data_IF_979043149736
#
_entry.id   IF_979043149736
#
_cell.length_a   1.000
_cell.length_b   1.000
_cell.length_c   1.000
_cell.angle_alpha   90.00
_cell.angle_beta   90.00
_cell.angle_gamma   90.00
#
_symmetry.space_group_name_H-M   'P 1'
#
loop_
_entity.id
_entity.type
_entity.pdbx_description
1 polymer ?
#
# COMPACT_ATOMS: atom_id res chain seq x y z
N UNK A 1 -9.93 -16.85 9.71
CA UNK A 1 -10.42 -15.71 9.11
C UNK A 1 -9.41 -15.21 7.55
N UNK A 2 -8.21 -14.80 7.96
CA UNK A 2 -7.49 -14.35 6.97
C UNK A 2 -6.79 -15.65 6.03
N UNK A 3 -6.65 -16.51 6.61
CA UNK A 3 -6.10 -18.19 5.89
C UNK A 3 -7.29 -18.23 4.98
N UNK A 4 -8.54 -18.45 5.59
CA UNK A 4 -9.72 -19.37 4.42
C UNK A 4 -10.03 -18.10 3.64
N UNK A 5 -9.86 -16.75 3.97
CA UNK A 5 -10.04 -15.75 2.38
C UNK A 5 -8.93 -15.83 1.60
N UNK A 6 -8.05 -15.88 1.68
CA UNK A 6 -6.83 -15.96 0.76
C UNK A 6 -7.19 -17.60 -0.10
N UNK A 7 -7.25 -18.65 0.85
CA UNK A 7 -7.32 -19.54 0.16
C UNK A 7 -8.74 -19.83 -0.64
N UNK A 8 -9.99 -19.34 -0.39
CA UNK A 8 -10.75 -18.50 -1.24
C UNK A 8 -10.94 -17.85 -2.99
N UNK A 9 -10.49 -16.97 -2.01
CA UNK A 9 -9.63 -16.17 -3.22
C UNK A 9 -8.44 -16.57 -4.78
N UNK A 10 -7.69 -17.60 -3.76
CA UNK A 10 -6.85 -17.51 -5.37
C UNK A 10 -7.03 -19.66 -5.58
N UNK A 11 -8.65 -20.32 -4.97
CA UNK A 11 -8.90 -21.03 -5.62
C UNK A 11 -9.84 -20.63 -6.81
N UNK A 12 -10.03 -19.07 -6.43
CA UNK A 12 -11.11 -18.62 -7.89
C UNK A 12 -10.14 -18.41 -9.40
N UNK A 13 -8.57 -18.31 -9.01
CA UNK A 13 -7.63 -18.12 -9.79
C UNK A 13 -7.60 -16.63 -9.64
N UNK A 14 -7.87 -15.63 -8.66
CA UNK A 14 -7.28 -14.54 -8.09
C UNK A 14 -6.41 -14.93 -7.48
N UNK A 15 -5.91 -13.26 -7.61
CA UNK A 15 -4.75 -12.42 -6.76
C UNK A 15 -4.83 -12.24 -5.49
N UNK A 16 -4.23 -12.23 -4.47
CA UNK A 16 -4.80 -11.96 -3.04
C UNK A 16 -3.78 -11.01 -2.64
N UNK A 17 -3.78 -9.62 -2.22
CA UNK A 17 -3.00 -8.52 -1.73
C UNK A 17 -3.23 -8.50 -0.12
N UNK A 18 -2.44 -8.56 0.81
CA UNK A 18 -2.37 -7.70 2.33
C UNK A 18 -2.08 -6.15 2.19
N UNK A 19 -3.09 -5.65 2.67
CA UNK A 19 -3.11 -4.42 3.50
C UNK A 19 -1.99 -4.66 5.00
N UNK A 20 -0.80 -3.20 4.93
CA UNK A 20 -0.32 -3.33 6.61
C UNK A 20 0.10 -2.18 6.81
N UNK A 21 -0.60 -1.78 8.19
CA UNK A 21 -0.42 -0.50 8.48
C UNK A 21 1.05 -0.84 9.12
N UNK A 22 2.29 0.41 9.01
CA UNK A 22 3.53 -0.07 9.46
C UNK A 22 3.28 0.60 11.24
N UNK A 23 2.79 1.49 11.22
CA UNK A 23 2.20 2.30 12.47
C UNK A 23 1.22 1.44 13.49
N UNK A 24 1.26 2.00 14.57
CA UNK A 24 0.02 1.12 15.23
C UNK A 24 -0.12 1.89 16.47
N UNK A 25 -1.29 3.02 16.67
CA UNK A 25 -1.46 3.87 16.90
C UNK A 25 -1.86 3.72 18.99
N UNK A 26 -1.82 2.24 18.88
CA UNK A 26 -2.77 1.63 20.28
C UNK A 26 -1.57 0.83 20.97
N UNK A 27 -0.79 0.35 20.14
CA UNK A 27 0.37 -0.50 20.61
C UNK A 27 1.32 0.70 21.73
N UNK A 28 1.30 -0.01 22.50
CA UNK A 28 2.24 0.66 24.03
C UNK A 28 3.92 1.04 23.38
N UNK A 29 4.03 0.06 22.67
CA UNK A 29 5.32 0.02 22.48
C UNK A 29 6.24 0.93 21.13
N UNK A 30 4.98 1.01 20.36
CA UNK A 30 5.11 1.92 19.26
C UNK A 30 5.10 3.79 19.96
N UNK A 31 4.69 3.93 21.06
CA UNK A 31 4.32 4.79 21.89
C UNK A 31 5.61 5.61 22.48
N UNK A 32 6.58 3.90 22.87
CA UNK A 32 7.66 4.66 23.74
C UNK A 32 8.73 4.26 23.19
N UNK A 33 8.90 3.43 21.94
CA UNK A 33 10.28 3.49 21.57
C UNK A 33 10.04 2.48 20.36
N UNK A 34 9.99 3.36 18.86
CA UNK A 34 9.45 2.62 18.08
C UNK A 34 10.54 1.92 17.48
N UNK A 35 11.75 2.09 17.52
CA UNK A 35 12.54 1.14 17.11
C UNK A 35 12.98 -0.57 17.61
N UNK A 36 11.97 -0.77 19.06
CA UNK A 36 11.70 -1.82 19.39
C UNK A 36 10.43 -2.58 18.98
N UNK A 37 10.03 -1.03 18.91
CA UNK A 37 8.55 -2.12 18.50
C UNK A 37 9.17 -2.68 16.61
N UNK A 38 9.44 -1.75 15.67
CA UNK A 38 9.76 -2.29 14.78
C UNK A 38 10.55 -3.80 14.49
N UNK A 39 11.08 -3.84 15.40
CA UNK A 39 12.03 -5.23 15.60
C UNK A 39 11.54 -6.47 15.90
N UNK A 40 10.84 -5.79 17.62
CA UNK A 40 9.89 -7.10 18.16
C UNK A 40 8.34 -7.19 17.86
N UNK A 41 7.82 -6.21 17.26
CA UNK A 41 6.58 -6.84 16.42
C UNK A 41 5.93 -6.46 14.85
N UNK A 42 6.61 -5.24 14.83
CA UNK A 42 6.45 -5.07 13.67
C UNK A 42 6.89 -5.55 12.30
N UNK A 43 8.27 -6.15 11.92
CA UNK A 43 9.01 -6.68 11.43
C UNK A 43 8.51 -8.37 11.13
N UNK A 44 8.49 -8.73 12.48
CA UNK A 44 8.43 -10.72 12.71
C UNK A 44 6.88 -10.32 11.86
N UNK A 45 5.41 -9.75 12.76
CA UNK A 45 4.58 -9.49 11.88
C UNK A 45 4.53 -9.77 10.48
N UNK A 46 4.83 -9.09 9.90
CA UNK A 46 4.79 -8.76 8.57
C UNK A 46 5.41 -9.69 7.63
N UNK A 47 6.70 -10.64 8.36
CA UNK A 47 7.40 -11.71 7.93
C UNK A 47 6.13 -12.56 8.13
N UNK A 48 5.60 -12.97 8.79
CA UNK A 48 4.84 -13.85 9.29
C UNK A 48 3.50 -13.82 8.29
N UNK A 49 3.15 -12.95 7.76
CA UNK A 49 2.02 -12.61 7.39
C UNK A 49 2.47 -13.15 5.72
N UNK A 50 3.81 -12.87 5.41
CA UNK A 50 4.18 -13.64 3.94
C UNK A 50 4.30 -14.69 3.84
N UNK A 51 4.99 -15.26 5.30
CA UNK A 51 5.01 -16.75 5.18
C UNK A 51 3.97 -17.56 5.01
N UNK A 52 3.29 -17.15 5.89
CA UNK A 52 1.80 -18.14 5.99
C UNK A 52 0.84 -17.62 4.91
N UNK A 53 0.79 -16.44 4.36
CA UNK A 53 -0.49 -16.21 3.27
C UNK A 53 0.04 -16.30 1.65
N UNK A 54 1.71 -16.72 1.51
CA UNK A 54 1.66 -16.03 0.26
C UNK A 54 1.39 -15.24 -0.87
N UNK A 55 1.01 -13.45 -0.29
CA UNK A 55 0.40 -13.11 -1.05
C UNK A 55 1.32 -12.82 -2.40
N UNK A 56 0.10 -11.87 -3.19
CA UNK A 56 0.48 -11.60 -5.13
C UNK A 56 1.08 -9.94 -4.48
N UNK A 57 0.91 -9.40 -3.68
CA UNK A 57 0.81 -7.90 -2.91
C UNK A 57 1.25 -7.76 -1.47
N UNK A 58 2.16 -7.39 -1.15
CA UNK A 58 2.38 -6.79 0.30
C UNK A 58 2.08 -4.95 0.06
N UNK A 59 0.98 -4.90 0.69
CA UNK A 59 0.39 -3.50 0.61
C UNK A 59 0.45 -2.33 2.02
N UNK A 60 2.00 -1.79 2.26
CA UNK A 60 1.99 -1.18 3.48
C UNK A 60 1.93 0.08 3.53
N UNK A 61 1.42 0.53 4.39
CA UNK A 61 0.67 2.21 4.54
C UNK A 61 0.75 3.06 6.32
N UNK A 62 0.71 3.68 6.32
CA UNK A 62 1.37 4.47 7.68
C UNK A 62 2.57 4.97 7.56
N UNK A 63 2.97 4.71 6.48
CA UNK A 63 4.74 5.54 6.35
C UNK A 63 5.68 6.84 6.74
N UNK A 64 4.41 7.27 6.74
CA UNK A 64 4.79 9.00 7.04
C UNK A 64 5.08 9.62 8.35
N UNK A 65 5.09 8.93 9.21
CA UNK A 65 5.32 9.52 10.34
C UNK A 65 7.25 9.43 10.60
N UNK A 66 7.87 8.14 10.01
CA UNK A 66 9.26 7.78 9.89
C UNK A 66 9.48 7.68 8.60
N UNK A 67 10.84 7.18 8.63
CA UNK A 67 11.82 7.64 6.83
C UNK A 67 12.10 5.88 7.44
N UNK A 68 11.85 5.61 6.12
CA UNK A 68 12.23 4.16 5.73
C UNK A 68 13.54 3.12 6.77
N UNK A 69 14.17 4.12 6.91
CA UNK A 69 15.53 3.69 7.64
C UNK A 69 14.85 3.41 8.82
N UNK A 70 13.70 3.96 9.69
CA UNK A 70 13.51 3.67 11.25
C UNK A 70 12.24 2.49 10.58
N UNK A 71 11.54 2.46 10.05
CA UNK A 71 10.94 0.92 9.58
C UNK A 71 11.90 0.11 9.19
N UNK A 72 12.85 0.07 8.40
CA UNK A 72 14.12 -1.01 8.01
C UNK A 72 13.41 -1.51 6.91
N UNK A 73 12.86 -0.80 6.46
CA UNK A 73 12.19 -0.83 4.93
C UNK A 73 13.06 -1.99 3.44
N UNK A 74 14.54 -1.48 3.87
CA UNK A 74 15.32 -1.86 2.87
C UNK A 74 15.87 -3.41 3.72
N UNK A 75 15.78 -3.81 4.38
CA UNK A 75 16.07 -5.10 5.28
C UNK A 75 14.72 -5.93 4.78
N UNK A 76 13.76 -5.30 5.07
CA UNK A 76 12.12 -6.20 4.93
C UNK A 76 12.59 -6.38 3.13
N UNK A 77 12.45 -5.71 2.67
CA UNK A 77 12.30 -5.53 1.36
C UNK A 77 13.46 -6.89 0.92
N UNK A 78 15.01 -6.86 1.04
CA UNK A 78 15.95 -7.22 0.76
C UNK A 78 15.37 -8.88 1.07
N UNK A 79 14.96 -9.13 2.23
CA UNK A 79 14.56 -10.19 2.85
C UNK A 79 13.47 -11.08 1.33
N UNK A 80 12.27 -9.87 1.42
CA UNK A 80 11.18 -10.23 0.43
C UNK A 80 11.24 -11.11 -0.64
N UNK A 81 12.70 -9.84 -1.71
CA UNK A 81 12.62 -10.88 -2.67
C UNK A 81 14.07 -11.56 -3.00
N UNK A 82 14.18 -12.03 -1.66
CA UNK A 82 15.79 -12.71 -1.67
C UNK A 82 15.61 -13.96 -1.10
N UNK A 83 14.53 -14.09 -0.13
CA UNK A 83 14.47 -15.66 0.76
C UNK A 83 13.09 -15.41 0.77
N UNK A 84 11.87 -14.81 0.81
CA UNK A 84 10.60 -14.87 0.97
C UNK A 84 10.20 -16.04 -0.10
N UNK A 85 8.64 -17.12 0.47
CA UNK A 85 8.38 -17.90 -0.58
C UNK A 85 7.80 -17.32 -1.88
N UNK A 86 7.67 -15.74 -1.72
CA UNK A 86 6.49 -15.26 -2.65
C UNK A 86 7.50 -14.20 -3.67
N UNK A 87 9.18 -14.61 -3.38
CA UNK A 87 10.04 -13.37 -3.74
C UNK A 87 9.56 -13.41 -5.15
N UNK A 88 9.71 -14.40 -6.30
CA UNK A 88 9.36 -14.35 -7.92
C UNK A 88 8.34 -13.84 -8.42
N UNK A 89 7.17 -13.54 -7.22
CA UNK A 89 6.07 -13.15 -7.60
C UNK A 89 5.25 -12.03 -6.59
N UNK A 90 5.75 -11.63 -5.89
CA UNK A 90 5.10 -10.39 -4.88
C UNK A 90 5.37 -9.18 -5.81
N UNK A 91 4.57 -8.06 -5.69
CA UNK A 91 4.29 -6.79 -5.86
C UNK A 91 4.38 -6.43 -4.69
N UNK A 92 4.75 -5.22 -4.80
CA UNK A 92 4.86 -3.70 -3.47
C UNK A 92 4.69 -2.98 -3.90
N UNK A 93 3.95 -1.72 -3.06
CA UNK A 93 3.88 -0.46 -3.52
C UNK A 93 4.98 0.73 -3.36
N UNK A 94 5.13 1.75 -2.73
CA UNK A 94 6.19 2.87 -2.61
C UNK A 94 6.00 3.72 -1.18
N UNK A 95 4.97 2.44 -0.30
CA UNK A 95 4.93 3.28 1.12
C UNK A 95 5.84 2.58 2.00
N UNK A 96 7.13 2.84 2.33
CA UNK A 96 7.81 2.27 3.25
C UNK A 96 8.67 3.27 3.75
N UNK A 97 8.50 4.53 3.57
CA UNK A 97 8.95 5.71 3.98
C UNK A 97 8.32 6.88 4.25
N UNK A 98 8.63 8.12 4.57
CA UNK A 98 8.11 9.48 4.64
C UNK A 98 8.44 10.08 2.96
N UNK A 99 9.64 9.26 3.06
CA UNK A 99 10.71 9.62 1.59
C UNK A 99 10.51 8.99 0.21
N UNK A 100 9.87 7.95 0.74
CA UNK A 100 9.76 6.98 -0.57
C UNK A 100 8.81 7.40 -1.39
N UNK A 101 7.67 7.45 -1.34
CA UNK A 101 6.58 7.66 -2.51
C UNK A 101 6.83 8.66 -3.60
N UNK A 102 6.55 8.12 -4.72
CA UNK A 102 6.79 8.45 -5.91
C UNK A 102 8.57 8.46 -6.52
N UNK A 103 9.43 7.84 -5.61
CA UNK A 103 10.47 7.76 -6.03
C UNK A 103 11.15 6.22 -5.69
N UNK A 104 10.64 5.68 -4.43
CA UNK A 104 11.40 4.28 -4.25
C UNK A 104 10.10 3.13 -4.15
N UNK A 105 10.56 1.97 -4.28
CA UNK A 105 9.55 0.55 -4.59
C UNK A 105 8.88 0.54 -5.64
N UNK A 106 7.93 -0.32 -5.35
CA UNK A 106 7.54 -1.38 -6.77
C UNK A 106 6.80 0.36 -7.64
N UNK A 107 5.05 -0.12 -7.48
CA UNK A 107 4.66 0.47 -7.96
C UNK A 107 4.00 1.90 -7.85
N UNK A 108 3.79 2.87 -7.96
CA UNK A 108 3.70 4.13 -7.01
C UNK A 108 2.19 4.10 -6.49
N UNK A 109 2.22 4.46 -5.75
CA UNK A 109 0.81 5.02 -5.35
C UNK A 109 -0.08 6.57 -5.15
N UNK A 110 -0.81 6.99 -5.75
CA UNK A 110 -1.62 8.28 -5.52
C UNK A 110 -2.99 8.25 -4.86
N UNK A 111 -3.04 9.39 -4.08
CA UNK A 111 -4.67 9.44 -3.17
C UNK A 111 -5.06 11.04 -4.11
N UNK A 112 -5.69 12.00 -3.31
CA UNK A 112 -6.63 12.98 -3.95
C UNK A 112 -6.01 13.74 -4.58
N UNK A 113 -4.40 14.61 -4.27
CA UNK A 113 -3.64 15.33 -4.42
C UNK A 113 -2.80 15.13 -5.51
N UNK A 114 -2.05 13.51 -5.14
CA UNK A 114 -0.74 13.44 -5.69
C UNK A 114 -0.83 12.98 -7.56
N UNK A 115 -1.99 13.01 -7.48
CA UNK A 115 -2.07 12.61 -9.00
C UNK A 115 -1.49 13.85 -9.68
N UNK A 116 -1.52 14.60 -9.98
CA UNK A 116 -1.05 16.13 -10.41
C UNK A 116 0.82 15.69 -10.28
N UNK A 117 0.93 15.18 -8.90
CA UNK A 117 2.45 15.09 -9.16
C UNK A 117 3.11 13.97 -9.02
N UNK A 118 2.56 13.02 -9.52
CA UNK A 118 2.60 11.78 -10.01
C UNK A 118 2.41 11.54 -11.71
N UNK A 119 1.66 12.23 -12.07
CA UNK A 119 1.25 12.24 -13.34
C UNK A 119 1.14 13.72 -14.36
N UNK A 120 2.49 14.26 -14.26
CA UNK A 120 2.22 15.67 -15.17
C UNK A 120 2.29 15.56 -16.55
N UNK A 121 1.46 16.37 -16.68
CA UNK A 121 0.83 16.31 -18.50
C UNK A 121 2.09 16.14 -19.58
N UNK A 122 3.14 16.39 -19.26
CA UNK A 122 4.48 16.17 -20.23
C UNK A 122 5.07 15.24 -19.80
N UNK A 123 5.45 14.14 -18.76
CA UNK A 123 6.06 12.98 -18.49
C UNK A 123 5.09 11.57 -18.83
N UNK A 124 5.19 11.11 -19.65
CA UNK A 124 4.97 9.59 -20.01
C UNK A 124 5.36 8.90 -19.00
N UNK A 125 4.58 8.68 -17.87
CA UNK A 125 4.80 7.90 -16.59
C UNK A 125 5.29 6.41 -17.32
N UNK A 126 6.35 5.85 -16.91
CA UNK A 126 6.69 4.80 -17.53
C UNK A 126 6.86 3.59 -16.69
N UNK A 127 6.52 4.12 -15.48
CA UNK A 127 6.41 3.37 -14.20
C UNK A 127 4.67 2.78 -13.74
N UNK A 128 4.27 1.42 -13.20
CA UNK A 128 3.11 1.28 -12.68
C UNK A 128 2.30 2.15 -11.78
N UNK A 129 1.51 2.03 -11.53
CA UNK A 129 0.46 3.43 -10.50
C UNK A 129 -0.49 2.61 -10.17
N UNK A 130 -1.06 3.21 -8.77
CA UNK A 130 -2.34 2.78 -8.65
C UNK A 130 -2.51 3.94 -7.83
N UNK A 131 -4.25 4.24 -7.86
CA UNK A 131 -5.10 5.52 -7.81
C UNK A 131 -5.51 4.70 -6.62
N UNK A 132 -5.20 5.33 -5.21
CA UNK A 132 -6.35 4.98 -4.10
C UNK A 132 -6.67 6.50 -3.13
N UNK A 133 -8.18 6.05 -3.49
CA UNK A 133 -9.16 7.59 -3.64
C UNK A 133 -10.73 6.74 -3.03
N UNK A 134 -11.08 7.60 -2.78
CA UNK A 134 -12.57 7.45 -1.80
C UNK A 134 -13.04 8.08 -2.84
N UNK A 135 -15.03 7.28 -3.22
CA UNK A 135 -15.87 8.03 -3.69
C UNK A 135 -16.60 9.65 -3.84
N UNK A 136 -16.43 9.39 -1.93
CA UNK A 136 -16.98 10.64 -1.54
C UNK A 136 -15.40 11.97 -1.13
N UNK A 137 -15.66 12.65 -0.18
CA UNK A 137 -14.65 13.61 0.17
C UNK A 137 -14.21 13.12 1.34
N UNK A 138 -14.59 11.82 1.99
CA UNK A 138 -13.52 10.95 3.10
C UNK A 138 -13.64 10.12 2.30
N UNK A 139 -12.59 9.31 3.45
CA UNK A 139 -12.56 7.54 3.16
C UNK A 139 -13.34 6.57 3.70
N UNK A 140 -13.97 7.34 4.75
CA UNK A 140 -15.06 6.76 5.62
C UNK A 140 -16.24 6.91 5.62
N UNK A 141 -17.28 6.62 5.77
CA UNK A 141 -18.45 7.09 5.95
C UNK A 141 -18.88 8.31 6.49
N UNK A 142 -19.32 9.10 5.68
CA UNK A 142 -19.67 10.15 6.05
C UNK A 142 -21.53 10.60 6.35
N UNK A 143 -21.95 10.54 7.57
CA UNK A 143 -23.61 11.48 7.34
C UNK A 143 -23.94 12.44 6.40
N UNK A 144 -23.15 13.13 6.24
CA UNK A 144 -23.33 14.59 5.84
C UNK A 144 -23.01 14.70 4.40
N UNK A 145 -22.41 13.62 3.80
CA UNK A 145 -22.48 13.49 2.36
C UNK A 145 -23.85 13.45 1.88
N UNK A 146 -24.10 14.39 0.85
CA UNK A 146 -24.91 13.94 -0.11
C UNK A 146 -25.38 13.30 -1.60
N UNK A 147 -25.71 12.82 -2.20
CA UNK A 147 -25.49 12.33 -3.46
C UNK A 147 -24.76 13.20 -4.42
N UNK A 148 -24.66 14.64 -4.28
CA UNK A 148 -24.01 15.55 -5.08
C UNK A 148 -22.89 15.66 -4.95
N UNK A 149 -22.39 15.06 -3.61
CA UNK A 149 -20.92 15.15 -2.72
C UNK A 149 -20.31 14.12 -3.75
N UNK A 150 -20.80 12.69 -4.47
CA UNK A 150 -20.08 11.76 -4.79
C UNK A 150 -19.19 12.23 -5.99
N UNK A 151 -18.60 11.41 -6.33
CA UNK A 151 -17.74 11.67 -7.40
C UNK A 151 -18.74 10.42 -8.55
N UNK A 152 -18.74 11.31 -9.81
CA UNK A 152 -19.56 10.65 -10.88
C UNK A 152 -18.30 9.38 -11.71
N UNK A 153 -19.23 8.10 -11.84
CA UNK A 153 -18.70 7.62 -12.41
C UNK A 153 -17.58 7.83 -13.79
N UNK A 154 -18.21 8.95 -14.34
CA UNK A 154 -17.22 9.12 -15.39
C UNK A 154 -15.51 9.91 -14.67
N UNK A 155 -16.00 10.80 -13.97
CA UNK A 155 -15.06 11.61 -13.00
C UNK A 155 -13.71 10.13 -12.73
N UNK A 156 -14.52 9.12 -11.91
CA UNK A 156 -13.52 8.25 -11.60
C UNK A 156 -12.56 7.59 -12.77
N UNK A 157 -13.68 7.19 -14.28
CA UNK A 157 -12.84 6.65 -14.99
C UNK A 157 -11.87 7.58 -15.66
N UNK A 158 -12.52 8.40 -15.78
CA UNK A 158 -10.90 10.07 -16.33
C UNK A 158 -9.99 9.95 -16.14
N UNK A 159 -9.04 9.78 -15.06
CA UNK A 159 -7.94 9.50 -14.55
C UNK A 159 -7.27 8.19 -15.31
N UNK A 160 -7.95 7.12 -15.14
CA UNK A 160 -7.27 5.90 -15.98
C UNK A 160 -7.78 5.92 -17.79
N UNK A 161 -8.39 6.57 -18.12
CA UNK A 161 -8.46 6.91 -19.87
C UNK A 161 -7.56 7.78 -20.25
N UNK A 162 -7.42 9.14 -19.80
CA UNK A 162 -6.02 9.85 -19.59
C UNK A 162 -4.63 9.11 -19.01
N UNK A 163 -4.89 8.55 -18.10
CA UNK A 163 -3.00 8.55 -17.78
C UNK A 163 -2.93 7.07 -18.03
N UNK A 164 -4.19 5.93 -17.94
CA UNK A 164 -3.61 4.50 -17.43
C UNK A 164 -4.15 3.76 -18.41
N UNK A 165 -4.80 4.16 -19.58
CA UNK A 165 -5.04 2.96 -20.85
C UNK A 165 -3.38 3.60 -22.19
N UNK A 166 -2.74 2.72 -21.51
CA UNK A 166 -1.37 2.48 -22.79
C UNK A 166 -0.94 1.03 -22.75
#
# INVERSE_FOLDING_TARGET
LAGDRSKGVKEKGLKMGYYFSLYEWFNPLYKRDVARYVDEHMLPQLKDLVVRYHPDIVWPDGEWEHPSKVWRSEEFLAWLYNESPVKETVAVNDRWGKETRSKHGGYYTTEYDLVHDVVSKDTKIMHPWEECRGIGSTFGYNPNEALADYASPASLEQPLNEKGAR
#
